data_IF_266366880058
#
_entry.id   IF_266366880058
#
_cell.length_a   1.000
_cell.length_b   1.000
_cell.length_c   1.000
_cell.angle_alpha   90.00
_cell.angle_beta   90.00
_cell.angle_gamma   90.00
#
_symmetry.space_group_name_H-M   'P 1'
#
loop_
_entity.id
_entity.type
_entity.pdbx_description
1 polymer ?
#
# COMPACT_ATOMS: atom_id res chain seq x y z
N UNK A 1 10.76 22.20 18.85
CA UNK A 1 9.29 22.02 18.56
C UNK A 1 9.01 20.32 18.58
N UNK A 2 7.83 20.11 18.90
CA UNK A 2 7.69 18.76 18.33
C UNK A 2 6.59 18.92 17.00
N UNK A 3 6.68 17.59 15.96
CA UNK A 3 6.21 17.60 14.91
C UNK A 3 4.82 18.37 14.90
N UNK A 4 4.22 18.99 13.48
CA UNK A 4 2.56 19.15 13.94
C UNK A 4 2.01 18.35 13.01
N UNK A 5 0.46 18.41 12.99
CA UNK A 5 -0.27 17.01 12.63
C UNK A 5 -1.33 17.92 12.40
N UNK A 6 -1.91 17.84 11.17
CA UNK A 6 -2.82 18.69 10.66
C UNK A 6 -3.90 17.26 10.59
N UNK A 7 -5.35 17.03 11.37
CA UNK A 7 -6.08 15.91 11.27
C UNK A 7 -7.36 16.25 10.68
N UNK A 8 -7.79 15.97 10.07
CA UNK A 8 -9.25 15.84 9.07
C UNK A 8 -10.38 15.59 10.06
N UNK A 9 -11.41 16.42 9.95
CA UNK A 9 -12.95 16.44 10.80
C UNK A 9 -13.76 14.67 11.10
N UNK A 10 -13.67 14.41 9.99
CA UNK A 10 -13.37 12.94 10.45
C UNK A 10 -13.32 12.04 10.94
N UNK A 11 -11.61 12.31 10.88
CA UNK A 11 -11.01 11.92 12.29
C UNK A 11 -11.24 11.65 13.34
N UNK A 12 -11.61 12.92 13.74
CA UNK A 12 -12.48 13.93 15.37
C UNK A 12 -13.42 12.79 15.53
N UNK A 13 -14.48 12.79 14.37
CA UNK A 13 -15.82 12.53 14.42
C UNK A 13 -15.48 10.55 14.68
N UNK A 14 -14.45 10.32 14.43
CA UNK A 14 -14.60 8.65 14.09
C UNK A 14 -14.00 7.91 15.56
N UNK A 15 -12.70 9.18 16.31
CA UNK A 15 -11.93 8.97 17.31
C UNK A 15 -12.86 8.84 18.64
N UNK A 16 -14.27 10.09 18.52
CA UNK A 16 -14.39 10.56 19.47
C UNK A 16 -15.62 9.33 19.60
N UNK A 17 -16.14 8.61 18.52
CA UNK A 17 -17.27 7.76 18.26
C UNK A 17 -16.85 6.32 18.92
N UNK A 18 -15.72 5.84 18.38
CA UNK A 18 -15.02 4.94 18.74
C UNK A 18 -14.88 4.55 20.76
N UNK A 19 -15.61 3.02 20.77
CA UNK A 19 -15.94 3.28 22.08
C UNK A 19 -15.54 1.86 22.39
N UNK A 20 -14.22 1.42 23.14
CA UNK A 20 -13.47 0.53 23.77
C UNK A 20 -14.67 -0.34 24.71
N UNK A 21 -14.89 -1.38 24.44
CA UNK A 21 -15.53 -2.22 25.83
C UNK A 21 -14.97 -2.06 26.94
N UNK A 22 -15.92 -2.05 28.17
CA UNK A 22 -15.20 -1.81 29.73
C UNK A 22 -13.90 -2.83 29.81
N UNK A 23 -12.99 -1.84 29.57
CA UNK A 23 -11.43 -2.64 30.20
C UNK A 23 -10.51 -3.62 28.94
N UNK A 24 -11.05 -3.07 27.70
CA UNK A 24 -10.23 -3.50 26.41
C UNK A 24 -9.50 -2.33 26.15
N UNK A 25 -8.88 -3.06 25.28
CA UNK A 25 -7.52 -1.94 24.02
C UNK A 25 -8.04 -1.87 22.87
N UNK A 26 -8.17 -1.07 22.36
CA UNK A 26 -8.18 -1.21 20.77
C UNK A 26 -7.04 -0.50 20.39
N UNK A 27 -6.64 -0.49 18.82
CA UNK A 27 -5.74 -0.43 18.15
C UNK A 27 -6.01 -0.12 16.91
N UNK A 28 -5.35 0.95 16.36
CA UNK A 28 -5.35 1.24 14.71
C UNK A 28 -4.57 2.26 14.18
N UNK A 29 -4.79 2.37 12.95
CA UNK A 29 -3.58 3.04 11.94
C UNK A 29 -4.23 4.76 11.64
N UNK A 30 -3.12 5.48 11.71
CA UNK A 30 -3.69 6.67 11.06
C UNK A 30 -3.02 7.04 9.56
N UNK A 31 -3.84 7.34 8.69
CA UNK A 31 -3.42 7.44 7.39
C UNK A 31 -3.40 8.72 6.77
N UNK A 32 -2.16 8.98 6.01
CA UNK A 32 -2.14 10.69 5.43
C UNK A 32 -1.23 10.85 4.55
N UNK A 33 -0.62 11.98 4.76
CA UNK A 33 0.53 12.30 4.09
C UNK A 33 1.73 12.97 4.71
N UNK A 34 2.60 12.55 4.59
CA UNK A 34 4.33 13.52 5.50
C UNK A 34 4.14 14.47 4.51
N UNK A 35 4.89 15.95 5.17
CA UNK A 35 5.34 16.65 4.62
C UNK A 35 6.65 16.98 5.59
N UNK A 36 7.48 17.96 4.64
CA UNK A 36 8.53 18.65 5.53
C UNK A 36 8.55 19.36 6.62
N UNK A 37 6.91 19.80 6.64
CA UNK A 37 6.92 20.68 7.91
C UNK A 37 5.64 20.76 8.82
N UNK A 38 5.28 19.60 8.69
CA UNK A 38 3.63 19.01 9.12
C UNK A 38 3.01 17.78 8.34
N UNK A 39 2.50 16.97 9.07
CA UNK A 39 1.67 16.01 8.85
C UNK A 39 0.64 16.07 8.52
N UNK A 40 -0.48 15.49 6.95
CA UNK A 40 -1.60 15.46 7.37
C UNK A 40 -2.48 13.86 7.48
N UNK A 41 -3.42 14.16 8.39
CA UNK A 41 -4.02 12.68 8.63
C UNK A 41 -5.58 12.50 8.28
N UNK A 42 -5.57 12.09 7.44
CA UNK A 42 -7.00 12.03 6.73
C UNK A 42 -8.16 10.66 6.68
N UNK A 43 -7.24 9.61 7.83
CA UNK A 43 -8.20 8.50 7.76
C UNK A 43 -7.84 8.22 9.09
N UNK A 44 -8.59 7.53 10.22
CA UNK A 44 -8.08 6.69 11.27
C UNK A 44 -9.23 5.44 10.74
N UNK A 45 -8.61 3.92 10.90
CA UNK A 45 -8.82 3.03 10.99
C UNK A 45 -8.55 2.07 12.13
N UNK A 46 -9.41 1.55 12.44
CA UNK A 46 -9.23 0.29 13.48
C UNK A 46 -8.83 -1.06 13.72
N UNK A 47 -7.79 -1.06 14.19
CA UNK A 47 -7.24 -2.69 13.32
C UNK A 47 -8.22 -4.08 13.86
N UNK A 48 -8.72 -4.11 12.74
CA UNK A 48 -9.84 -5.84 12.91
C UNK A 48 -9.06 -6.83 13.78
N UNK A 49 -10.17 -7.39 14.94
CA UNK A 49 -10.49 -8.24 15.46
C UNK A 49 -9.87 -9.72 15.00
N UNK A 50 -8.72 -10.30 15.81
CA UNK A 50 -8.32 -11.44 14.77
C UNK A 50 -9.65 -12.60 15.28
N UNK A 51 -9.92 -13.40 13.86
CA UNK A 51 -10.72 -14.29 14.32
C UNK A 51 -10.11 -15.50 14.77
N UNK A 52 -9.97 -15.92 15.60
CA UNK A 52 -10.10 -17.18 16.33
C UNK A 52 -10.86 -18.55 16.40
N UNK A 53 -10.66 -19.92 15.20
CA UNK A 53 -12.01 -20.64 15.63
C UNK A 53 -11.93 -20.85 16.94
N UNK A 54 -13.66 -21.19 17.14
CA UNK A 54 -14.04 -21.45 18.43
C UNK A 54 -14.03 -20.54 19.40
N UNK A 55 -13.78 -19.19 19.10
CA UNK A 55 -14.05 -18.26 20.23
C UNK A 55 -15.13 -17.22 20.51
N UNK A 56 -16.21 -17.54 21.40
CA UNK A 56 -17.20 -16.28 21.26
C UNK A 56 -17.22 -15.09 20.91
N UNK A 57 -17.74 -14.23 20.54
CA UNK A 57 -17.98 -13.08 20.44
C UNK A 57 -17.05 -11.95 21.26
N UNK A 58 -17.08 -12.24 23.00
CA UNK A 58 -17.02 -11.65 23.77
C UNK A 58 -15.14 -11.83 24.29
N UNK A 59 -14.57 -12.57 23.60
CA UNK A 59 -13.00 -13.00 23.75
C UNK A 59 -12.45 -12.67 22.60
N UNK A 60 -12.78 -11.69 21.87
CA UNK A 60 -12.09 -10.68 20.88
C UNK A 60 -11.13 -10.18 21.17
N UNK A 61 -11.88 -8.92 21.88
CA UNK A 61 -11.11 -7.97 22.04
C UNK A 61 -9.75 -8.01 23.50
N UNK A 62 -9.18 -7.38 23.14
CA UNK A 62 -7.36 -7.55 23.75
C UNK A 62 -7.73 -7.10 25.32
N UNK A 63 -7.94 -7.70 26.67
CA UNK A 63 -8.50 -7.03 27.94
C UNK A 63 -7.00 -6.53 28.72
N UNK A 64 -6.01 -6.84 27.97
CA UNK A 64 -4.64 -5.96 28.55
C UNK A 64 -3.85 -5.82 27.22
N UNK A 65 -2.68 -4.59 27.97
CA UNK A 65 -2.08 -4.36 26.40
C UNK A 65 -0.84 -5.35 26.33
N UNK A 66 -0.55 -6.34 26.84
CA UNK A 66 0.25 -7.40 26.55
C UNK A 66 -0.70 -8.48 25.72
N UNK A 67 -1.61 -8.58 25.55
CA UNK A 67 -2.44 -9.02 24.76
C UNK A 67 -2.81 -8.67 23.86
N UNK A 68 -2.57 -7.70 23.42
CA UNK A 68 -2.59 -6.99 21.92
C UNK A 68 -1.41 -7.80 21.46
N UNK A 69 -1.98 -8.28 20.20
CA UNK A 69 -0.96 -9.00 18.97
C UNK A 69 -0.45 -8.01 18.01
N UNK A 70 0.97 -7.61 18.51
CA UNK A 70 1.69 -7.09 17.81
C UNK A 70 2.11 -6.83 16.30
N UNK A 71 1.80 -8.56 16.26
CA UNK A 71 1.93 -9.20 14.45
C UNK A 71 1.16 -8.68 13.29
N UNK A 72 -0.01 -9.19 14.24
CA UNK A 72 -1.15 -8.93 13.57
C UNK A 72 -1.42 -7.13 13.37
N UNK A 73 -1.10 -6.47 13.87
CA UNK A 73 -1.31 -4.95 13.67
C UNK A 73 -0.61 -4.64 12.66
N UNK A 74 1.03 -5.12 12.85
CA UNK A 74 2.04 -4.88 11.96
C UNK A 74 1.22 -5.20 10.78
N UNK A 75 0.90 -6.56 10.52
CA UNK A 75 0.24 -7.00 9.19
C UNK A 75 -1.19 -6.52 8.51
N UNK A 76 -1.67 -5.90 9.07
CA UNK A 76 -3.18 -4.95 9.38
C UNK A 76 -2.18 -3.89 8.41
N UNK A 77 -1.57 -3.18 8.86
CA UNK A 77 -0.40 -2.26 8.27
C UNK A 77 -0.16 -2.45 7.02
N UNK A 78 0.60 -3.48 6.82
CA UNK A 78 1.24 -3.77 5.48
C UNK A 78 0.02 -3.67 4.33
N UNK A 79 -0.84 -4.41 4.82
CA UNK A 79 -2.04 -4.69 4.05
C UNK A 79 -2.91 -3.36 3.50
N UNK A 80 -3.20 -2.85 4.87
CA UNK A 80 -3.36 -0.78 4.35
C UNK A 80 -2.68 -0.63 3.70
N UNK A 81 -1.17 -0.54 3.44
CA UNK A 81 -0.10 0.30 2.83
C UNK A 81 -0.53 -0.37 1.18
N UNK A 82 -1.33 -1.75 1.23
CA UNK A 82 -1.11 -2.10 -0.60
C UNK A 82 -2.33 -0.63 -0.79
N UNK A 83 -3.19 -0.87 -0.09
CA UNK A 83 -4.79 -0.15 -0.52
C UNK A 83 -4.55 1.67 -0.56
N UNK A 84 -3.52 2.05 -0.15
CA UNK A 84 -3.05 3.29 -0.59
C UNK A 84 -2.71 4.00 -2.11
N UNK A 85 -2.70 5.17 -2.65
CA UNK A 85 -2.51 5.53 -3.39
C UNK A 85 -1.00 6.19 -3.36
N UNK A 86 0.01 6.41 -4.47
CA UNK A 86 1.16 7.41 -3.93
C UNK A 86 0.61 8.98 -3.26
N UNK A 87 1.61 8.90 -2.54
CA UNK A 87 1.91 10.17 -1.42
C UNK A 87 1.17 9.83 0.07
N UNK A 88 0.14 9.03 -0.42
CA UNK A 88 -0.74 8.64 1.22
C UNK A 88 -0.21 7.53 1.49
N UNK A 89 -0.11 7.69 3.18
CA UNK A 89 0.91 6.32 3.55
C UNK A 89 0.39 5.90 4.84
N UNK A 90 0.86 5.19 5.61
CA UNK A 90 0.44 4.98 7.28
C UNK A 90 1.70 6.07 7.37
N UNK A 91 1.01 7.05 8.82
CA UNK A 91 2.24 7.85 9.51
C UNK A 91 1.79 7.70 10.71
N UNK A 92 1.04 6.89 11.55
CA UNK A 92 1.50 5.96 12.83
C UNK A 92 0.07 5.44 13.64
N UNK A 93 -0.11 5.27 14.92
CA UNK A 93 -1.12 4.57 15.59
C UNK A 93 -1.66 4.66 16.31
N UNK A 94 -2.60 4.89 16.53
CA UNK A 94 -3.38 5.22 18.33
C UNK A 94 -3.98 4.18 18.88
N UNK A 95 -4.19 3.75 20.03
CA UNK A 95 -4.50 3.07 21.12
C UNK A 95 -5.35 4.02 22.42
N UNK A 96 -6.47 3.21 22.34
CA UNK A 96 -7.90 3.29 23.43
C UNK A 96 -7.16 2.11 24.63
N UNK A 97 -6.87 2.94 25.60
CA UNK A 97 -7.05 1.88 26.76
C UNK A 97 -7.27 2.21 28.13
N UNK A 98 -7.76 1.47 29.03
CA UNK A 98 -8.24 2.34 30.54
C UNK A 98 -7.26 2.63 31.15
N UNK A 99 -7.49 3.72 32.20
CA UNK A 99 -6.43 4.68 32.59
C UNK A 99 -5.58 4.12 33.43
N UNK A 100 -5.82 2.90 33.94
CA UNK A 100 -4.79 1.58 34.42
C UNK A 100 -3.87 1.56 33.82
N UNK A 101 -3.39 1.11 32.63
CA UNK A 101 -2.67 1.07 31.71
C UNK A 101 -1.83 2.11 31.35
N UNK A 102 -2.08 3.40 31.38
CA UNK A 102 -1.64 4.86 30.71
C UNK A 102 0.00 4.68 31.07
N UNK A 103 0.44 4.25 31.76
CA UNK A 103 1.86 4.35 32.26
C UNK A 103 2.39 3.36 31.03
N UNK A 104 1.90 2.27 30.93
CA UNK A 104 2.65 1.43 29.90
C UNK A 104 2.18 1.82 28.22
N UNK A 105 0.86 2.39 28.19
CA UNK A 105 0.54 2.49 27.04
C UNK A 105 1.96 3.12 26.10
N UNK A 106 2.37 3.70 26.31
CA UNK A 106 3.54 4.75 25.82
C UNK A 106 4.54 3.69 25.49
N UNK A 107 5.14 2.59 25.92
CA UNK A 107 6.00 1.63 25.50
C UNK A 107 5.44 0.68 24.77
N UNK A 108 4.05 0.29 24.64
CA UNK A 108 3.08 -0.92 23.54
C UNK A 108 2.99 0.54 22.50
N UNK A 109 2.69 1.38 22.06
CA UNK A 109 2.49 2.12 21.23
C UNK A 109 3.71 2.29 20.36
N UNK A 110 5.10 2.36 20.83
CA UNK A 110 6.66 2.51 20.68
C UNK A 110 6.88 1.27 20.27
N UNK A 111 6.61 -0.36 20.56
CA UNK A 111 6.86 -1.40 20.36
C UNK A 111 5.68 -1.53 18.94
N UNK A 112 4.46 -0.99 18.85
CA UNK A 112 3.69 -1.10 17.72
C UNK A 112 4.24 -0.56 16.22
N UNK A 113 4.75 0.83 16.83
CA UNK A 113 5.43 1.70 15.67
C UNK A 113 6.43 1.00 14.80
N UNK A 114 7.29 0.70 15.90
CA UNK A 114 8.88 0.07 15.30
C UNK A 114 8.45 -1.00 14.46
N UNK A 115 7.69 -1.95 14.92
CA UNK A 115 6.84 -3.65 14.13
C UNK A 115 6.47 -2.81 12.80
N UNK A 116 5.47 -2.01 12.99
CA UNK A 116 4.64 -1.37 11.74
C UNK A 116 5.33 -0.94 11.00
N UNK A 117 6.45 -0.08 11.45
CA UNK A 117 7.32 0.59 10.22
C UNK A 117 8.32 -0.58 9.46
N UNK A 118 8.78 -1.24 10.60
CA UNK A 118 9.75 -2.73 9.75
C UNK A 118 8.83 -3.26 8.76
N UNK A 119 7.76 -3.66 9.03
CA UNK A 119 6.92 -4.23 8.60
C UNK A 119 6.18 -3.70 6.91
N UNK A 120 5.99 -2.68 6.84
CA UNK A 120 6.08 -1.81 5.82
C UNK A 120 7.16 -1.35 4.76
N UNK A 121 8.21 -1.56 5.69
CA UNK A 121 10.01 -1.20 4.62
C UNK A 121 10.29 -2.11 4.25
N UNK A 122 9.73 -3.80 4.62
CA UNK A 122 10.50 -4.80 4.25
C UNK A 122 9.28 -5.23 2.56
N UNK A 123 8.32 -4.27 2.39
CA UNK A 123 7.82 -4.56 1.48
C UNK A 123 8.14 -3.17 0.47
N UNK A 124 9.05 -2.21 0.63
CA UNK A 124 9.28 -1.06 -0.44
C UNK A 124 10.17 -1.97 -0.77
N UNK A 125 10.28 -1.77 -2.86
CA UNK A 125 11.64 -1.92 -3.03
C UNK A 125 12.78 -0.76 -3.22
N UNK A 126 13.03 0.44 -2.96
CA UNK A 126 13.94 1.42 -2.79
C UNK A 126 14.42 1.46 -1.33
N UNK A 127 15.42 2.28 -1.47
CA UNK A 127 15.60 2.52 -0.01
C UNK A 127 15.09 4.28 0.12
N UNK A 128 15.06 4.28 1.61
CA UNK A 128 14.53 5.52 1.80
C UNK A 128 15.11 7.00 1.53
N UNK A 129 14.83 7.79 1.02
CA UNK A 129 15.62 8.99 1.13
C UNK A 129 16.12 9.69 1.78
N UNK A 130 17.27 10.34 2.33
CA UNK A 130 17.39 11.35 3.79
C UNK A 130 16.58 12.27 3.69
N UNK A 131 15.59 12.69 2.60
CA UNK A 131 14.81 13.79 3.30
C UNK A 131 13.29 13.33 3.56
N UNK A 132 13.42 11.98 3.76
CA UNK A 132 12.26 10.77 4.32
C UNK A 132 11.99 11.18 5.56
N UNK A 133 10.66 11.27 6.02
CA UNK A 133 10.08 11.68 7.14
C UNK A 133 10.51 10.38 8.23
N UNK A 134 10.94 10.42 8.75
CA UNK A 134 10.90 9.31 9.95
C UNK A 134 10.36 9.04 11.07
N UNK A 135 9.65 10.35 11.31
CA UNK A 135 8.86 10.60 12.74
C UNK A 135 7.66 9.98 12.37
N UNK A 136 7.26 9.42 13.42
CA UNK A 136 5.42 8.16 13.89
C UNK A 136 5.04 8.75 14.50
N UNK A 137 3.70 8.97 14.18
CA UNK A 137 2.76 9.80 15.40
C UNK A 137 2.21 8.38 16.08
N UNK A 138 2.13 8.62 17.10
CA UNK A 138 1.11 8.14 18.17
C UNK A 138 0.20 8.69 18.73
N UNK A 139 -0.87 8.06 19.19
CA UNK A 139 -2.01 9.02 19.81
C UNK A 139 -2.75 7.74 21.11
N UNK A 140 -2.32 7.72 22.40
CA UNK A 140 -3.00 7.66 23.44
C UNK A 140 -4.10 8.17 23.63
N UNK A 141 -5.34 7.35 23.53
CA UNK A 141 -6.78 7.60 24.59
C UNK A 141 -7.20 7.19 25.31
N UNK A 142 -7.42 7.47 26.50
CA UNK A 142 -7.43 7.23 27.52
C UNK A 142 -9.50 6.71 27.45
N UNK A 143 -9.94 5.24 27.62
CA UNK A 143 -11.15 5.07 27.02
C UNK A 143 -12.74 6.07 28.36
N UNK A 144 -11.56 6.07 29.50
CA UNK A 144 -12.88 6.82 30.37
C UNK A 144 -13.20 8.25 30.09
N UNK A 145 -11.74 8.72 30.21
CA UNK A 145 -11.65 10.21 30.10
C UNK A 145 -11.49 10.79 29.06
N UNK A 146 -11.68 9.86 27.68
CA UNK A 146 -11.38 10.60 26.61
C UNK A 146 -10.15 11.75 26.41
N UNK A 147 -9.22 11.63 27.53
CA UNK A 147 -8.13 12.44 26.81
C UNK A 147 -6.67 12.31 26.35
N UNK A 148 -6.80 13.06 25.37
CA UNK A 148 -6.03 11.93 24.07
C UNK A 148 -4.24 12.99 24.42
N UNK A 149 -3.68 12.43 24.16
CA UNK A 149 -1.58 11.80 24.71
C UNK A 149 -1.40 11.70 23.11
N UNK A 150 -1.30 12.98 22.65
CA UNK A 150 -0.54 13.03 21.43
C UNK A 150 1.57 13.29 21.46
N UNK A 151 2.32 11.78 20.59
CA UNK A 151 3.52 11.89 20.68
C UNK A 151 4.35 11.34 19.21
N UNK A 152 5.62 11.31 18.98
CA UNK A 152 5.94 11.25 17.96
C UNK A 152 7.55 10.37 18.27
N UNK A 153 7.62 9.42 17.37
CA UNK A 153 8.95 8.56 17.89
C UNK A 153 9.61 8.46 16.52
N UNK A 154 10.96 8.87 16.75
CA UNK A 154 11.69 8.69 15.32
C UNK A 154 11.96 7.58 15.01
N UNK A 155 11.43 6.07 13.67
CA UNK A 155 11.85 4.79 13.66
C UNK A 155 12.84 4.64 13.18
N UNK A 156 14.11 5.46 12.81
CA UNK A 156 15.37 5.35 12.49
C UNK A 156 16.43 5.03 14.05
N UNK A 157 15.47 5.37 15.01
CA UNK A 157 16.69 5.84 16.14
C UNK A 157 15.60 4.67 17.36
N UNK A 158 16.24 3.28 17.88
CA UNK A 158 15.45 2.45 18.12
C UNK A 158 15.80 2.74 19.60
N UNK A 159 16.65 3.77 20.21
CA UNK A 159 17.01 4.16 21.37
C UNK A 159 15.86 5.81 21.78
N UNK A 160 15.31 6.38 20.12
CA UNK A 160 14.65 7.44 20.80
C UNK A 160 13.75 7.50 21.95
N UNK A 161 13.13 8.89 22.57
CA UNK A 161 12.16 9.00 23.63
C UNK A 161 11.63 9.41 22.68
N UNK A 162 10.24 9.30 23.29
CA UNK A 162 8.90 9.98 22.71
C UNK A 162 9.30 11.78 23.08
N UNK A 163 9.13 12.18 21.52
CA UNK A 163 8.48 13.33 22.02
C UNK A 163 7.12 14.13 21.62
N UNK A 164 6.56 15.40 22.34
CA UNK A 164 5.28 15.83 22.31
C UNK A 164 5.01 16.12 20.96
N UNK A 165 4.03 15.92 20.84
CA UNK A 165 3.54 16.42 19.05
C UNK A 165 2.61 17.46 19.08
N UNK A 166 2.22 18.58 18.23
CA UNK A 166 0.45 19.12 17.80
C UNK A 166 -0.23 18.62 16.98
N UNK A 167 -1.60 17.86 17.70
CA UNK A 167 -2.65 17.82 17.26
C UNK A 167 -3.52 18.67 16.90
N UNK A 168 -4.06 19.19 15.53
CA UNK A 168 -4.87 19.99 15.29
C UNK A 168 -6.05 19.74 14.29
N UNK A 169 -7.29 19.44 14.80
CA UNK A 169 -8.62 19.35 13.44
C UNK A 169 -8.49 20.18 12.68
N UNK A 170 -8.64 20.14 11.21
CA UNK A 170 -9.51 20.96 10.73
C UNK A 170 -10.14 20.24 9.66
N UNK A 171 -11.12 20.25 8.96
CA UNK A 171 -12.01 19.50 7.78
C UNK A 171 -11.79 20.40 6.69
N UNK A 172 -12.02 19.91 5.56
CA UNK A 172 -11.85 19.84 4.37
C UNK A 172 -10.24 19.99 3.96
N UNK A 173 -9.61 19.43 4.33
CA UNK A 173 -8.30 19.54 4.02
C UNK A 173 -7.44 18.74 2.69
N UNK A 174 -8.70 17.80 2.47
CA UNK A 174 -8.40 17.28 1.39
C UNK A 174 -8.91 17.42 -0.11
N UNK A 175 -10.07 18.16 0.42
CA UNK A 175 -10.99 18.98 -0.96
C UNK A 175 -10.39 19.25 -2.20
N UNK A 176 -9.44 19.88 -1.80
CA UNK A 176 -8.28 20.48 -2.83
C UNK A 176 -6.96 19.83 -3.77
N UNK A 177 -6.77 18.71 -2.56
CA UNK A 177 -5.53 17.87 -2.83
C UNK A 177 -5.56 17.57 -4.55
N UNK A 178 -4.51 17.88 -5.31
CA UNK A 178 -4.54 17.83 -6.85
C UNK A 178 -4.21 15.92 -6.94
N UNK A 179 -5.35 15.35 -7.72
CA UNK A 179 -4.81 14.26 -8.03
C UNK A 179 -3.40 14.00 -9.09
N UNK A 180 -2.87 13.67 -9.33
CA UNK A 180 -1.58 13.13 -10.58
C UNK A 180 -2.10 11.68 -11.01
N UNK A 181 -2.41 11.19 -12.30
CA UNK A 181 -2.81 10.43 -12.93
C UNK A 181 -1.38 10.21 -13.88
N UNK A 182 -1.14 8.67 -14.57
CA UNK A 182 -0.66 8.14 -15.36
C UNK A 182 -0.80 6.65 -15.65
N UNK A 183 -1.12 5.99 -17.15
CA UNK A 183 -0.64 4.83 -17.15
C UNK A 183 0.21 4.74 -17.79
N UNK A 184 0.80 3.50 -17.00
CA UNK A 184 2.24 2.97 -17.49
C UNK A 184 2.14 1.70 -18.07
N UNK A 185 2.39 1.14 -19.08
CA UNK A 185 2.85 -0.01 -20.20
C UNK A 185 3.88 -0.56 -19.21
N UNK A 186 4.09 -1.53 -18.65
CA UNK A 186 4.28 -2.62 -17.97
C UNK A 186 5.09 -3.80 -18.93
N UNK A 187 6.12 -3.81 -19.55
CA UNK A 187 7.28 -5.39 -20.05
C UNK A 187 8.45 -5.34 -19.61
N UNK A 188 8.25 -6.29 -18.56
CA UNK A 188 9.06 -6.73 -17.53
C UNK A 188 9.60 -8.01 -17.57
N UNK A 189 10.79 -8.29 -18.13
CA UNK A 189 11.16 -9.61 -18.02
C UNK A 189 12.31 -10.20 -16.81
N UNK A 190 12.13 -10.93 -16.15
CA UNK A 190 13.40 -11.06 -15.35
C UNK A 190 13.99 -12.76 -15.19
N UNK A 191 14.99 -12.89 -15.02
CA UNK A 191 16.13 -13.86 -15.35
C UNK A 191 15.62 -14.24 -13.82
N UNK A 192 15.39 -15.77 -14.12
CA UNK A 192 15.77 -16.57 -12.36
C UNK A 192 16.23 -17.92 -12.83
N UNK A 193 16.65 -18.09 -11.66
CA UNK A 193 17.50 -19.52 -11.18
C UNK A 193 16.35 -19.95 -10.71
N UNK A 194 16.41 -21.41 -10.38
CA UNK A 194 15.89 -22.64 -10.09
C UNK A 194 15.65 -22.56 -8.79
N UNK A 195 17.27 -22.18 -7.78
CA UNK A 195 16.96 -22.54 -6.28
C UNK A 195 16.30 -21.11 -5.94
N UNK A 196 16.13 -20.45 -6.38
CA UNK A 196 15.68 -19.28 -5.33
C UNK A 196 14.79 -17.94 -6.27
N UNK A 197 13.97 -18.00 -6.97
CA UNK A 197 12.68 -17.47 -7.65
C UNK A 197 12.43 -16.63 -6.99
N UNK A 198 11.84 -16.31 -5.71
CA UNK A 198 11.82 -15.48 -5.11
C UNK A 198 12.82 -14.31 -5.02
N UNK A 199 14.00 -14.31 -4.46
CA UNK A 199 15.13 -13.32 -4.49
C UNK A 199 15.18 -12.97 -6.19
N UNK A 200 15.29 -13.66 -7.18
CA UNK A 200 15.29 -13.22 -8.42
C UNK A 200 14.26 -12.65 -8.95
N UNK A 201 12.91 -12.83 -8.21
CA UNK A 201 12.38 -11.51 -8.72
C UNK A 201 12.23 -10.39 -8.02
N UNK A 202 12.67 -10.28 -7.03
CA UNK A 202 12.71 -9.10 -6.31
C UNK A 202 14.19 -8.47 -6.77
N UNK A 203 15.17 -8.64 -7.23
CA UNK A 203 16.09 -7.97 -7.28
C UNK A 203 15.95 -7.47 -8.67
N UNK A 204 15.63 -8.27 -9.85
CA UNK A 204 14.82 -7.55 -10.91
C UNK A 204 14.30 -6.75 -11.05
N UNK A 205 13.04 -6.67 -10.20
CA UNK A 205 11.92 -5.66 -9.59
C UNK A 205 12.98 -4.41 -8.79
N UNK A 206 13.93 -4.34 -8.12
CA UNK A 206 14.94 -3.68 -7.88
C UNK A 206 15.55 -2.74 -8.73
N UNK A 207 15.97 -3.69 -9.72
CA UNK A 207 16.24 -2.65 -10.49
C UNK A 207 15.72 -2.47 -11.51
N UNK A 208 14.11 -2.94 -11.78
CA UNK A 208 13.51 -1.96 -12.50
C UNK A 208 13.19 -0.63 -11.26
N UNK A 209 12.62 -1.16 -10.48
CA UNK A 209 12.83 0.40 -9.09
C UNK A 209 13.56 1.44 -9.72
N UNK A 210 14.73 1.23 -9.92
CA UNK A 210 15.30 2.32 -10.17
C UNK A 210 15.63 2.81 -11.39
N UNK A 211 15.43 1.85 -12.51
CA UNK A 211 15.19 2.65 -13.82
C UNK A 211 13.94 3.43 -13.94
N UNK A 212 12.66 3.51 -13.05
CA UNK A 212 11.72 4.51 -12.67
C UNK A 212 11.81 5.63 -11.81
N UNK A 213 12.87 5.18 -11.12
CA UNK A 213 13.58 6.16 -9.95
C UNK A 213 14.12 7.24 -10.85
N UNK A 214 14.59 6.74 -11.51
CA UNK A 214 15.68 7.75 -12.85
C UNK A 214 14.84 8.27 -13.64
N UNK A 215 13.74 7.76 -14.02
CA UNK A 215 12.56 8.37 -15.21
C UNK A 215 12.43 9.81 -15.38
N UNK A 216 12.28 10.39 -16.34
CA UNK A 216 11.75 11.94 -16.34
C UNK A 216 10.57 11.83 -15.80
N UNK A 217 9.84 12.86 -15.13
CA UNK A 217 8.07 12.89 -14.90
C UNK A 217 7.69 14.36 -15.90
N UNK A 218 6.95 13.70 -16.79
CA UNK A 218 6.81 15.34 -17.42
C UNK A 218 4.74 15.55 -16.84
N UNK A 219 4.67 16.69 -16.40
CA UNK A 219 3.66 16.95 -16.11
C UNK A 219 2.73 17.93 -16.76
N UNK A 220 1.44 17.18 -17.44
CA UNK A 220 0.36 17.81 -18.75
C UNK A 220 1.32 18.24 -19.90
N UNK A 221 2.50 17.23 -19.90
CA UNK A 221 3.15 17.02 -21.59
C UNK A 221 4.14 17.63 -21.34
N UNK A 222 5.09 18.58 -20.49
CA UNK A 222 5.82 19.41 -20.15
C UNK A 222 6.62 19.10 -19.02
N UNK A 223 7.88 19.01 -19.20
CA UNK A 223 9.23 19.09 -18.41
C UNK A 223 8.82 20.09 -17.43
N UNK A 224 9.16 19.74 -15.75
CA UNK A 224 8.97 20.69 -14.62
C UNK A 224 10.57 20.40 -14.50
N UNK A 225 10.75 21.35 -13.59
CA UNK A 225 12.38 21.40 -12.79
C UNK A 225 11.45 21.06 -11.28
N UNK A 226 12.05 20.10 -10.71
CA UNK A 226 12.14 19.50 -9.09
C UNK A 226 11.77 20.39 -8.94
N UNK A 227 12.33 21.60 -8.25
CA UNK A 227 11.36 23.08 -7.34
C UNK A 227 10.40 23.87 -7.74
N UNK A 228 9.86 23.23 -9.03
CA UNK A 228 8.31 24.08 -9.19
C UNK A 228 7.32 23.88 -8.89
N UNK A 229 6.52 24.55 -8.78
CA UNK A 229 4.98 24.96 -8.10
C UNK A 229 4.22 24.14 -9.10
N UNK A 230 3.76 22.60 -8.41
CA UNK A 230 2.82 21.81 -9.35
C UNK A 230 1.68 22.51 -9.56
N UNK A 231 0.95 23.79 -9.43
CA UNK A 231 -0.15 24.39 -9.16
C UNK A 231 0.37 25.75 -9.40
N UNK A 232 1.12 26.22 -10.77
CA UNK A 232 1.23 27.44 -11.66
C UNK A 232 -0.33 28.03 -12.15
N UNK A 233 -0.48 28.84 -11.55
CA UNK A 233 -1.67 29.30 -12.23
C UNK A 233 -2.39 30.73 -11.26
N UNK A 234 -3.08 31.32 -11.71
CA UNK A 234 -3.86 32.53 -10.93
C UNK A 234 -4.76 32.11 -9.92
N UNK A 235 -4.29 32.14 -8.64
CA UNK A 235 -5.45 32.16 -7.61
C UNK A 235 -6.86 32.36 -8.30
N UNK A 236 -7.34 32.43 -9.07
CA UNK A 236 -9.10 32.57 -8.93
C UNK A 236 -9.55 32.17 -7.52
N UNK A 237 -10.08 33.22 -7.14
CA UNK A 237 -11.20 33.13 -5.73
C UNK A 237 -12.61 32.76 -6.14
N UNK A 238 -12.75 32.38 -4.51
CA UNK A 238 -13.62 32.26 -3.76
C UNK A 238 -14.76 31.36 -4.74
N UNK A 239 -14.63 30.05 -5.06
CA UNK A 239 -15.69 29.29 -5.36
C UNK A 239 -15.09 27.52 -4.67
N UNK A 240 -15.82 26.65 -3.98
CA UNK A 240 -15.22 25.41 -3.44
C UNK A 240 -14.61 25.32 -4.51
N UNK A 241 -12.89 25.04 -4.39
CA UNK A 241 -11.95 24.68 -4.94
C UNK A 241 -12.05 23.21 -5.84
N UNK A 242 -12.39 23.17 -6.81
CA UNK A 242 -12.92 21.31 -7.18
C UNK A 242 -11.59 20.71 -7.42
N UNK A 243 -11.39 19.64 -6.99
CA UNK A 243 -9.95 18.91 -7.25
C UNK A 243 -9.47 19.07 -8.47
N UNK A 244 -8.46 18.94 -8.91
CA UNK A 244 -7.43 19.38 -9.89
C UNK A 244 -6.78 17.88 -10.61
N UNK A 245 -7.58 17.26 -11.99
CA UNK A 245 -6.56 15.91 -11.95
C UNK A 245 -5.03 16.85 -12.92
N UNK A 246 -4.14 16.41 -12.70
CA UNK A 246 -2.95 16.75 -13.15
C UNK A 246 -2.80 15.09 -13.83
N UNK A 247 -2.40 15.14 -15.37
CA UNK A 247 -1.68 14.09 -15.88
C UNK A 247 -0.34 14.06 -16.30
N UNK A 248 0.53 13.09 -15.88
CA UNK A 248 2.13 13.17 -15.68
C UNK A 248 2.08 12.01 -17.21
N UNK A 249 3.59 12.01 -17.40
CA UNK A 249 4.05 10.36 -18.14
C UNK A 249 5.68 10.06 -17.71
N UNK A 250 5.78 9.46 -17.51
CA UNK A 250 7.36 8.45 -17.39
C UNK A 250 8.32 8.43 -18.31
N UNK A 251 9.30 9.35 -18.67
CA UNK A 251 10.48 8.61 -19.81
C UNK A 251 11.38 7.79 -19.07
N UNK A 252 11.37 7.02 -19.42
CA UNK A 252 13.12 6.23 -19.30
C UNK A 252 13.93 6.15 -20.10
N UNK A 253 15.31 6.81 -19.55
CA UNK A 253 16.39 6.77 -21.08
C UNK A 253 16.74 5.28 -21.23
N UNK A 254 16.63 5.58 -22.43
CA UNK A 254 17.31 3.82 -23.04
C UNK A 254 18.45 3.86 -22.79
N UNK A 255 19.52 4.93 -22.53
CA UNK A 255 21.44 5.02 -22.14
C UNK A 255 21.09 4.35 -20.91
N UNK A 256 20.58 4.61 -20.09
CA UNK A 256 20.34 4.06 -18.95
C UNK A 256 19.77 2.80 -18.60
N UNK A 257 18.90 1.99 -19.39
CA UNK A 257 18.96 0.66 -19.75
C UNK A 257 20.11 0.05 -19.55
N UNK A 258 21.07 0.40 -20.40
CA UNK A 258 22.40 -0.47 -21.07
C UNK A 258 23.16 -0.30 -19.79
N UNK A 259 23.66 1.20 -19.18
CA UNK A 259 24.42 1.14 -18.09
C UNK A 259 25.12 0.47 -17.42
N UNK A 260 23.54 -0.55 -16.68
CA UNK A 260 23.44 -1.70 -16.11
C UNK A 260 24.20 -2.70 -16.21
N UNK A 261 24.31 -3.08 -17.49
CA UNK A 261 24.46 -4.54 -18.32
C UNK A 261 25.88 -4.50 -18.74
N UNK A 262 26.70 -3.26 -18.75
CA UNK A 262 28.14 -3.36 -19.57
C UNK A 262 29.10 -3.56 -18.53
N UNK A 263 28.91 -4.08 -17.53
CA UNK A 263 30.36 -4.42 -16.53
C UNK A 263 30.13 -5.59 -16.28
N UNK A 264 29.14 -6.58 -16.47
CA UNK A 264 29.67 -8.05 -15.67
C UNK A 264 30.32 -9.18 -16.77
N UNK A 265 31.47 -9.61 -16.76
CA UNK A 265 31.89 -10.76 -17.34
C UNK A 265 31.34 -11.97 -16.92
N UNK A 266 30.98 -11.75 -15.63
CA UNK A 266 30.06 -13.29 -15.12
C UNK A 266 28.68 -13.75 -15.80
N UNK A 267 28.87 -14.80 -16.31
CA UNK A 267 27.87 -15.42 -16.63
C UNK A 267 27.12 -15.92 -15.53
N UNK A 268 25.21 -15.46 -15.51
CA UNK A 268 24.63 -16.27 -14.50
C UNK A 268 23.59 -17.37 -15.26
N UNK A 269 24.05 -18.47 -14.32
CA UNK A 269 22.73 -19.59 -15.11
C UNK A 269 21.84 -19.04 -15.26
N UNK A 270 20.53 -19.30 -15.68
CA UNK A 270 19.15 -18.87 -15.79
C UNK A 270 18.57 -20.43 -16.49
N UNK A 271 17.60 -20.71 -15.66
CA UNK A 271 16.43 -21.98 -15.29
C UNK A 271 15.32 -21.05 -15.93
N UNK A 272 15.23 -20.11 -16.44
CA UNK A 272 14.10 -19.54 -16.71
C UNK A 272 13.70 -17.94 -16.67
N UNK A 273 12.72 -17.43 -16.84
CA UNK A 273 12.57 -16.01 -17.35
C UNK A 273 10.96 -16.02 -16.10
N UNK A 274 10.80 -14.74 -15.86
CA UNK A 274 9.39 -14.04 -15.34
C UNK A 274 9.09 -12.94 -16.34
N UNK A 275 7.81 -13.24 -17.01
CA UNK A 275 7.57 -12.09 -18.13
C UNK A 275 6.42 -11.32 -17.37
N UNK A 276 6.01 -10.04 -17.14
CA UNK A 276 5.33 -9.39 -16.65
C UNK A 276 5.19 -7.81 -17.37
N UNK A 277 3.92 -8.21 -18.48
CA UNK A 277 2.94 -7.51 -18.80
C UNK A 277 1.77 -7.03 -18.91
N UNK A 278 1.40 -5.87 -19.26
CA UNK A 278 0.17 -5.31 -19.11
C UNK A 278 0.34 -3.84 -19.06
N UNK A 279 -0.85 -2.96 -18.74
CA UNK A 279 -1.29 -1.72 -18.43
C UNK A 279 -1.76 -1.42 -16.70
N UNK A 280 -0.91 -0.53 -16.11
CA UNK A 280 -0.99 0.02 -15.10
C UNK A 280 -1.54 1.04 -14.80
N UNK A 281 -2.94 1.49 -13.85
CA UNK A 281 -3.41 2.70 -14.12
C UNK A 281 -2.78 3.28 -12.75
N UNK A 282 -2.18 4.40 -12.39
CA UNK A 282 -1.56 4.45 -11.28
C UNK A 282 -1.97 6.51 -10.82
N UNK A 283 -1.98 6.41 -9.03
CA UNK A 283 -2.98 7.76 -8.62
C UNK A 283 -1.70 8.35 -7.47
N UNK A 284 -1.64 8.93 -7.48
CA UNK A 284 -0.61 9.98 -6.53
C UNK A 284 -1.89 11.17 -5.86
N UNK A 285 -1.55 11.47 -4.96
CA UNK A 285 -2.42 12.88 -4.29
C UNK A 285 -1.72 13.73 -3.37
N UNK A 286 -1.26 15.15 -3.49
CA UNK A 286 -0.12 15.87 -3.22
C UNK A 286 -1.02 17.22 -2.29
N UNK A 287 -0.40 17.25 -1.00
CA UNK A 287 -1.13 18.47 0.02
C UNK A 287 -0.88 19.87 -0.73
N UNK A 288 -1.93 20.37 -0.91
CA UNK A 288 -1.76 22.09 -0.93
C UNK A 288 -0.86 23.07 -0.34
N UNK A 289 -0.35 22.44 0.36
CA UNK A 289 0.66 23.37 1.03
C UNK A 289 1.94 23.61 0.29
N UNK A 290 2.06 24.85 -0.84
CA UNK A 290 3.17 24.97 -1.65
C UNK A 290 4.06 23.18 -2.15
N UNK A 291 2.98 22.92 -3.03
CA UNK A 291 3.22 21.24 -3.77
C UNK A 291 4.67 21.84 -4.58
N UNK A 292 5.51 20.77 -4.52
CA UNK A 292 6.37 21.02 -5.28
C UNK A 292 6.46 19.81 -6.46
N UNK A 293 7.06 20.07 -7.63
CA UNK A 293 6.62 18.85 -8.94
C UNK A 293 7.23 17.63 -8.14
N UNK A 294 8.41 18.02 -8.10
CA UNK A 294 9.25 16.85 -7.17
C UNK A 294 8.54 15.71 -6.39
N UNK A 295 7.86 16.48 -5.56
CA UNK A 295 7.39 15.82 -4.75
C UNK A 295 6.07 14.97 -5.14
N UNK A 296 5.58 15.44 -6.36
CA UNK A 296 4.28 15.05 -6.86
C UNK A 296 4.94 13.83 -7.78
N UNK A 297 6.17 13.76 -8.30
CA UNK A 297 7.42 12.84 -9.21
C UNK A 297 7.19 11.26 -8.67
N UNK A 298 7.73 12.06 -7.31
CA UNK A 298 7.93 10.80 -6.65
C UNK A 298 6.91 9.70 -5.92
N UNK A 299 6.11 10.72 -5.61
CA UNK A 299 4.76 10.24 -5.14
C UNK A 299 3.94 8.93 -6.42
N UNK A 300 3.90 9.73 -7.54
CA UNK A 300 3.71 8.86 -8.48
C UNK A 300 4.66 7.58 -9.10
N UNK A 301 5.78 7.94 -9.36
CA UNK A 301 6.93 6.71 -9.60
C UNK A 301 6.72 6.04 -8.46
N UNK A 302 6.75 5.97 -6.64
CA UNK A 302 6.35 5.02 -5.71
C UNK A 302 5.06 4.18 -6.15
N UNK A 303 3.70 4.67 -6.47
CA UNK A 303 3.04 4.07 -7.01
C UNK A 303 2.92 3.43 -8.36
N UNK A 304 3.76 3.90 -8.93
CA UNK A 304 3.93 2.52 -9.98
C UNK A 304 4.73 1.10 -9.79
N UNK A 305 5.18 1.90 -8.98
CA UNK A 305 6.53 0.50 -8.16
C UNK A 305 5.78 -0.50 -7.41
N UNK A 306 5.05 0.37 -6.14
CA UNK A 306 4.30 -0.52 -5.20
C UNK A 306 3.59 -1.03 -6.17
N UNK A 307 2.45 -0.57 -6.71
CA UNK A 307 1.45 -1.39 -7.68
C UNK A 307 1.61 -2.78 -8.57
N UNK A 308 2.87 -2.65 -9.28
CA UNK A 308 3.44 -3.83 -9.56
C UNK A 308 4.03 -4.96 -8.71
N UNK A 309 4.75 -4.24 -8.17
CA UNK A 309 5.29 -4.99 -6.71
C UNK A 309 4.45 -6.01 -5.43
N UNK A 310 3.35 -5.39 -5.44
CA UNK A 310 2.20 -5.78 -4.85
C UNK A 310 1.58 -6.73 -5.75
N UNK A 311 0.99 -6.35 -6.88
CA UNK A 311 1.15 -7.58 -8.02
C UNK A 311 1.49 -9.18 -7.74
N UNK A 312 2.96 -8.80 -8.04
CA UNK A 312 3.67 -9.88 -8.07
C UNK A 312 3.85 -10.78 -6.78
N UNK A 313 3.83 -9.87 -5.77
CA UNK A 313 3.78 -9.97 -4.35
C UNK A 313 2.78 -11.11 -3.52
N UNK A 314 1.53 -10.90 -4.10
CA UNK A 314 0.45 -11.55 -4.53
C UNK A 314 0.61 -13.15 -4.95
N UNK A 315 1.01 -12.55 -6.31
CA UNK A 315 1.06 -13.69 -6.68
C UNK A 315 1.92 -15.09 -6.40
N UNK A 316 3.13 -14.47 -5.58
CA UNK A 316 3.84 -15.55 -5.09
C UNK A 316 3.40 -15.86 -4.07
N UNK A 317 2.65 -14.98 -2.91
CA UNK A 317 2.15 -15.89 -2.10
C UNK A 317 0.76 -16.61 -2.45
N UNK A 318 -0.12 -16.77 -3.58
CA UNK A 318 -0.64 -17.34 -3.99
C UNK A 318 -0.29 -19.08 -4.25
N UNK A 319 1.05 -18.54 -4.99
CA UNK A 319 1.54 -20.01 -5.35
C UNK A 319 2.28 -20.63 -4.35
N UNK A 320 2.88 -20.12 -2.93
CA UNK A 320 3.12 -20.63 -1.91
C UNK A 320 2.30 -21.73 -1.13
N UNK A 321 0.90 -20.65 -1.14
CA UNK A 321 -0.64 -21.63 -0.95
C UNK A 321 -0.55 -22.43 -1.83
N UNK A 322 -0.64 -22.63 -2.94
CA UNK A 322 -0.54 -23.94 -3.85
C UNK A 322 0.44 -25.01 -3.97
N UNK A 323 1.21 -25.18 -3.36
CA UNK A 323 2.18 -25.98 -3.18
C UNK A 323 3.64 -25.52 -4.18
N UNK A 324 3.82 -24.36 -4.81
CA UNK A 324 5.09 -23.83 -5.75
C UNK A 324 5.08 -24.79 -7.12
N UNK A 325 4.19 -25.33 -7.59
CA UNK A 325 4.37 -25.34 -8.94
C UNK A 325 3.80 -24.22 -9.49
N UNK A 326 5.20 -22.80 -10.41
CA UNK A 326 5.04 -22.26 -11.10
C UNK A 326 4.32 -22.93 -12.25
N UNK A 327 2.91 -23.10 -12.82
CA UNK A 327 2.57 -24.08 -13.46
C UNK A 327 3.39 -23.01 -14.94
N UNK A 328 4.06 -23.77 -15.50
CA UNK A 328 4.18 -23.09 -16.93
C UNK A 328 2.84 -22.90 -17.51
N UNK A 329 3.09 -21.76 -18.17
CA UNK A 329 1.88 -20.91 -18.19
C UNK A 329 1.90 -19.49 -17.89
N UNK A 330 0.79 -19.10 -18.86
CA UNK A 330 -0.02 -17.33 -18.48
C UNK A 330 -0.70 -17.36 -17.68
N UNK A 331 -0.68 -16.73 -16.46
CA UNK A 331 -1.31 -16.01 -15.23
C UNK A 331 -1.97 -14.88 -15.22
N UNK A 332 -3.07 -14.61 -15.27
CA UNK A 332 -3.63 -13.21 -14.93
C UNK A 332 -3.17 -12.61 -13.51
N UNK A 333 -2.59 -11.48 -13.57
CA UNK A 333 -2.48 -10.61 -11.86
C UNK A 333 -3.51 -10.08 -11.74
N UNK A 334 -4.07 -9.81 -10.31
CA UNK A 334 -5.35 -9.09 -10.28
C UNK A 334 -5.48 -7.56 -10.49
N UNK A 335 -6.22 -7.34 -10.82
CA UNK A 335 -6.49 -5.62 -11.15
C UNK A 335 -6.37 -4.51 -9.99
N UNK A 336 -6.15 -3.87 -10.85
CA UNK A 336 -6.17 -2.48 -9.48
C UNK A 336 -7.49 -1.98 -9.62
N UNK A 337 -8.30 -1.60 -8.35
CA UNK A 337 -9.25 -1.10 -8.59
C UNK A 337 -9.53 0.24 -7.46
N UNK A 338 -10.69 1.06 -7.51
CA UNK A 338 -10.53 2.05 -6.76
C UNK A 338 -11.85 2.52 -6.22
N UNK A 339 -11.67 3.29 -5.07
CA UNK A 339 -13.16 3.54 -4.48
C UNK A 339 -12.84 4.98 -4.00
N UNK A 340 -14.05 5.79 -4.02
CA UNK A 340 -14.18 7.21 -3.02
C UNK A 340 -13.84 7.23 -1.68
N UNK A 341 -13.13 7.86 -1.16
CA UNK A 341 -12.91 7.88 0.63
C UNK A 341 -14.11 8.70 0.85
N UNK A 342 -14.94 8.56 1.64
CA UNK A 342 -16.22 8.99 1.67
C UNK A 342 -15.83 10.35 2.73
N UNK A 343 -16.47 11.83 2.52
CA UNK A 343 -15.65 12.72 3.18
C UNK A 343 -14.65 13.31 2.88
N UNK A 344 -13.99 13.03 2.10
CA UNK A 344 -12.62 13.21 1.48
C UNK A 344 -12.46 13.56 0.02
N UNK A 345 -11.44 14.32 -0.23
CA UNK A 345 -11.12 14.12 -2.03
C UNK A 345 -10.48 12.72 -2.21
N UNK A 346 -10.38 11.99 -1.70
CA UNK A 346 -9.24 11.30 -2.21
C UNK A 346 -10.02 9.73 -2.55
N UNK A 347 -9.08 8.89 -3.18
CA UNK A 347 -9.45 7.29 -3.59
C UNK A 347 -8.94 6.75 -2.66
N UNK A 348 -9.64 5.05 -2.67
CA UNK A 348 -8.14 4.27 -2.16
C UNK A 348 -8.32 3.39 -3.29
N UNK A 349 -7.29 2.40 -3.04
CA UNK A 349 -7.47 1.28 -4.07
C UNK A 349 -7.65 -0.16 -3.26
N UNK A 350 -8.20 -0.92 -3.85
CA UNK A 350 -7.53 -3.01 -4.16
C UNK A 350 -7.27 -3.57 -5.17
N UNK A 351 -7.23 -4.77 -4.90
CA UNK A 351 -6.90 -5.66 -6.15
C UNK A 351 -8.22 -6.47 -6.03
N UNK A 352 -8.80 -6.68 -7.80
CA UNK A 352 -9.39 -7.55 -7.45
C UNK A 352 -8.95 -9.16 -8.36
N UNK A 353 -9.32 -10.03 -8.18
CA UNK A 353 -8.64 -11.49 -8.49
C UNK A 353 -9.66 -11.71 -9.92
N UNK A 354 -9.28 -12.44 -10.96
CA UNK A 354 -9.80 -13.10 -12.22
C UNK A 354 -11.78 -13.72 -11.62
N UNK A 355 -11.38 -14.24 -10.32
CA UNK A 355 -12.77 -15.11 -9.72
C UNK A 355 -13.15 -14.43 -8.66
N UNK A 356 -13.52 -13.29 -8.31
CA UNK A 356 -13.60 -12.21 -7.72
C UNK A 356 -14.55 -11.48 -7.97
N UNK A 357 -15.63 -10.77 -6.92
CA UNK A 357 -16.70 -9.61 -7.39
C UNK A 357 -16.57 -8.11 -7.08
N UNK A 358 -16.79 -7.32 -7.07
CA UNK A 358 -16.77 -5.69 -6.82
C UNK A 358 -17.82 -6.27 -5.21
N UNK A 359 -18.47 -7.00 -4.63
CA UNK A 359 -18.69 -7.03 -3.19
C UNK A 359 -18.02 -7.94 -2.58
N UNK A 360 -17.26 -8.83 -2.97
CA UNK A 360 -15.65 -8.62 -2.11
C UNK A 360 -14.70 -7.93 -2.21
N UNK A 361 -14.39 -7.06 -3.04
CA UNK A 361 -14.01 -5.88 -2.62
C UNK A 361 -14.61 -4.80 -1.63
N UNK A 362 -15.67 -4.66 -1.80
CA UNK A 362 -16.30 -3.88 -0.54
C UNK A 362 -16.16 -4.08 0.53
N UNK A 363 -15.72 -5.73 1.08
CA UNK A 363 -15.77 -6.21 1.83
C UNK A 363 -14.72 -5.81 2.62
N UNK A 364 -13.70 -6.40 1.64
CA UNK A 364 -12.33 -5.85 1.85
C UNK A 364 -11.81 -4.50 2.88
N UNK A 365 -12.34 -3.32 1.74
CA UNK A 365 -12.46 -2.07 2.04
C UNK A 365 -13.48 -1.91 3.70
N UNK A 366 -13.89 -2.41 3.74
CA UNK A 366 -14.94 -2.34 4.93
C UNK A 366 -14.06 -2.42 6.05
N UNK A 367 -13.57 -3.94 6.16
CA UNK A 367 -12.92 -5.10 7.13
C UNK A 367 -11.69 -3.92 7.21
N UNK A 368 -10.95 -3.92 6.24
CA UNK A 368 -9.39 -3.20 6.19
C UNK A 368 -9.44 -1.41 6.61
N UNK A 369 -10.52 -0.87 6.35
CA UNK A 369 -10.25 0.50 6.05
C UNK A 369 -11.48 1.05 6.73
N UNK A 370 -12.50 0.35 7.45
CA UNK A 370 -13.60 0.49 7.90
C UNK A 370 -14.38 1.39 7.20
N UNK A 371 -14.21 1.52 5.52
CA UNK A 371 -15.24 2.38 4.64
C UNK A 371 -16.23 1.20 3.71
N UNK A 372 -17.35 1.74 4.73
CA UNK A 372 -18.96 1.38 3.89
C UNK A 372 -19.14 1.77 2.64
N UNK A 373 -18.35 0.76 1.86
CA UNK A 373 -18.82 1.31 -0.04
C UNK A 373 -19.95 0.17 -0.31
N UNK A 374 -20.44 0.73 -1.49
CA UNK A 374 -21.72 -0.23 -2.34
C UNK A 374 -20.83 -0.24 -3.55
N UNK A 375 -21.32 -1.90 -3.85
CA UNK A 375 -20.87 -2.46 -5.38
C UNK A 375 -20.53 -1.25 -6.42
N UNK A 376 -21.52 -0.28 -6.37
CA UNK A 376 -21.36 0.71 -7.67
C UNK A 376 -19.81 1.86 -7.49
N UNK A 377 -19.70 1.40 -6.06
CA UNK A 377 -18.85 2.74 -5.97
C UNK A 377 -17.15 2.38 -5.97
N UNK A 378 -17.49 0.98 -6.50
CA UNK A 378 -16.18 0.68 -6.88
C UNK A 378 -15.56 0.70 -8.44
N UNK A 379 -14.26 1.16 -9.06
CA UNK A 379 -14.18 1.60 -10.35
C UNK A 379 -13.23 0.66 -10.48
N UNK A 380 -13.93 0.13 -11.51
CA UNK A 380 -13.02 -1.37 -12.20
C UNK A 380 -12.72 -1.17 -13.23
N UNK A 381 -12.97 0.10 -14.21
CA UNK A 381 -12.75 0.34 -15.25
C UNK A 381 -11.21 0.75 -15.86
N UNK A 382 -10.45 1.24 -15.02
CA UNK A 382 -9.68 2.11 -14.87
C UNK A 382 -8.02 1.50 -15.42
N UNK A 383 -8.33 -0.10 -15.27
CA UNK A 383 -7.08 -1.09 -15.88
C UNK A 383 -7.85 -2.20 -16.75
N UNK A 384 -6.98 -2.61 -17.40
CA UNK A 384 -6.80 -3.51 -18.42
C UNK A 384 -6.13 -4.59 -17.70
N UNK A 385 -6.72 -5.90 -18.43
CA UNK A 385 -5.40 -7.39 -17.40
C UNK A 385 -4.32 -7.31 -17.66
N UNK A 386 -3.38 -7.61 -16.87
CA UNK A 386 -2.27 -7.69 -16.40
C UNK A 386 -1.58 -9.11 -16.35
N UNK A 387 -0.48 -9.25 -17.25
CA UNK A 387 -0.25 -10.74 -16.99
C UNK A 387 1.29 -11.51 -16.85
N UNK A 388 1.25 -12.17 -15.87
CA UNK A 388 2.51 -12.81 -15.71
C UNK A 388 3.09 -14.08 -16.33
N UNK A 389 3.54 -14.68 -17.01
CA UNK A 389 4.24 -15.65 -17.39
C UNK A 389 5.67 -16.50 -17.29
N UNK A 390 5.71 -17.63 -17.13
CA UNK A 390 7.21 -18.02 -16.84
C UNK A 390 7.24 -18.73 -17.60
N UNK A 391 8.58 -18.79 -18.60
CA UNK A 391 9.14 -19.15 -19.64
C UNK A 391 10.55 -19.97 -18.97
N UNK A 392 10.05 -21.75 -19.36
CA UNK A 392 11.47 -22.44 -19.19
C UNK A 392 12.78 -21.89 -20.14
N UNK A 393 13.89 -22.61 -20.37
CA UNK A 393 14.84 -22.22 -20.58
C UNK A 393 14.84 -23.33 -21.99
N UNK A 394 13.86 -24.41 -21.49
CA UNK A 394 13.84 -25.10 -22.58
C UNK A 394 12.48 -25.32 -23.88
N UNK A 395 12.02 -24.10 -23.85
CA UNK A 395 10.94 -23.28 -24.34
C UNK A 395 11.36 -22.52 -25.37
N UNK A 396 12.43 -22.27 -25.85
CA UNK A 396 13.40 -21.34 -26.87
C UNK A 396 13.58 -21.16 -27.97
N UNK A 397 12.07 -21.94 -28.66
CA UNK A 397 12.47 -22.40 -30.19
C UNK A 397 10.91 -22.43 -30.36
N UNK A 398 9.97 -21.08 -30.35
CA UNK A 398 8.90 -20.83 -30.57
C UNK A 398 8.86 -18.96 -31.20
N UNK A 399 8.89 -18.93 -32.69
CA UNK A 399 8.96 -17.77 -33.07
C UNK A 399 7.79 -16.90 -32.70
N UNK A 400 7.97 -15.78 -31.69
CA UNK A 400 6.93 -15.30 -31.41
C UNK A 400 6.10 -14.05 -32.73
N UNK A 401 5.86 -14.62 -33.44
CA UNK A 401 4.51 -13.30 -34.76
C UNK A 401 3.97 -12.37 -33.71
N UNK A 402 4.31 -11.20 -33.68
CA UNK A 402 3.63 -10.55 -33.47
C UNK A 402 2.05 -9.90 -34.38
N UNK A 403 1.18 -10.79 -33.41
CA UNK A 403 -0.04 -10.29 -33.84
C UNK A 403 -0.67 -9.33 -33.58
N UNK A 404 -0.79 -8.37 -34.56
CA UNK A 404 -1.54 -6.55 -34.26
C UNK A 404 -2.77 -7.32 -33.78
N UNK A 405 -3.09 -7.09 -32.53
CA UNK A 405 -4.78 -6.83 -32.14
C UNK A 405 -5.72 -6.46 -32.90
N UNK A 406 -6.73 -6.80 -34.02
CA UNK A 406 -8.17 -6.13 -34.52
C UNK A 406 -8.78 -7.09 -33.56
N UNK A 407 -9.55 -6.20 -32.74
CA UNK A 407 -10.54 -6.70 -31.89
C UNK A 407 -11.73 -7.53 -32.62
N UNK A 408 -11.63 -8.79 -32.37
CA UNK A 408 -13.11 -9.66 -32.21
C UNK A 408 -13.68 -10.69 -31.32
N UNK A 409 -14.88 -10.25 -30.99
CA UNK A 409 -15.79 -10.78 -29.81
C UNK A 409 -16.13 -12.02 -30.61
N UNK A 410 -15.52 -13.02 -29.22
CA UNK A 410 -16.60 -14.66 -29.62
C UNK A 410 -16.37 -15.03 -28.13
N UNK A 411 -18.23 -15.00 -27.94
CA UNK A 411 -18.50 -15.90 -26.68
C UNK A 411 -18.06 -16.73 -26.15
N UNK A 412 -17.82 -16.91 -25.13
CA UNK A 412 -17.26 -18.53 -24.27
C UNK A 412 -18.54 -19.21 -23.49
N UNK A 413 -19.04 -20.44 -23.52
CA UNK A 413 -20.11 -21.28 -23.33
C UNK A 413 -19.53 -21.15 -21.78
N UNK A 414 -20.07 -21.43 -20.19
CA UNK A 414 -19.45 -21.62 -19.45
C UNK A 414 -19.76 -22.58 -18.92
N UNK A 415 -18.51 -23.79 -18.75
CA UNK A 415 -18.81 -24.74 -17.95
C UNK A 415 -19.02 -25.13 -16.18
N UNK A 416 -19.77 -25.08 -15.30
CA UNK A 416 -20.08 -25.21 -14.56
C UNK A 416 -19.12 -25.58 -13.84
N UNK A 417 -18.64 -24.69 -12.26
CA UNK A 417 -17.79 -25.34 -11.52
C UNK A 417 -18.63 -25.49 -10.06
N UNK A 418 -19.01 -25.96 -9.25
CA UNK A 418 -19.81 -26.01 -7.98
C UNK A 418 -19.13 -25.18 -7.12
N UNK A 419 -19.33 -24.06 -6.36
CA UNK A 419 -19.38 -23.33 -5.80
C UNK A 419 -19.19 -23.63 -4.54
N UNK A 420 -17.45 -23.79 -3.58
CA UNK A 420 -17.72 -23.88 -2.40
C UNK A 420 -17.70 -22.82 -1.88
N UNK A 421 -18.23 -22.40 -0.92
CA UNK A 421 -18.31 -21.09 0.03
C UNK A 421 -17.38 -20.91 0.58
N UNK A 422 -16.40 -20.32 0.76
CA UNK A 422 -14.90 -19.90 1.34
C UNK A 422 -14.62 -18.47 1.40
N UNK A 423 -14.80 -17.65 1.30
CA UNK A 423 -14.73 -16.14 0.82
C UNK A 423 -14.36 -15.48 2.06
N UNK A 424 -14.50 -15.77 3.14
CA UNK A 424 -14.04 -14.69 4.69
C UNK A 424 -13.22 -15.43 4.89
N UNK A 425 -12.82 -16.54 5.00
CA UNK A 425 -11.86 -18.22 5.87
C UNK A 425 -10.55 -17.97 5.67
N UNK A 426 -10.17 -17.35 4.23
CA UNK A 426 -8.93 -17.77 2.84
C UNK A 426 -8.25 -16.33 3.46
N UNK A 427 -8.93 -15.65 3.86
CA UNK A 427 -7.73 -14.53 4.10
C UNK A 427 -7.14 -14.14 5.64
N UNK A 428 -7.86 -14.03 6.46
CA UNK A 428 -7.45 -14.82 7.92
C UNK A 428 -7.15 -15.69 8.34
N UNK A 429 -6.66 -16.92 7.52
CA UNK A 429 -5.58 -18.38 7.28
C UNK A 429 -4.63 -18.30 6.47
N UNK A 430 -4.19 -16.82 5.03
CA UNK A 430 -3.08 -16.84 4.45
C UNK A 430 -2.47 -16.23 5.63
N UNK A 431 -3.29 -15.20 6.35
CA UNK A 431 -2.44 -14.38 7.50
C UNK A 431 -1.74 -15.07 8.75
N UNK A 432 -2.50 -15.96 9.04
CA UNK A 432 -2.36 -16.69 10.24
C UNK A 432 -0.81 -17.65 9.81
N UNK A 433 -1.13 -18.29 8.78
CA UNK A 433 0.29 -19.24 8.07
C UNK A 433 1.04 -18.67 7.73
N UNK A 434 1.44 -17.24 7.10
CA UNK A 434 2.18 -16.16 7.35
C UNK A 434 3.18 -15.98 7.96
N UNK A 435 2.58 -15.77 9.25
CA UNK A 435 3.18 -15.26 10.29
C UNK A 435 3.83 -16.47 11.06
N UNK A 436 3.40 -17.85 10.72
CA UNK A 436 3.94 -19.18 11.04
C UNK A 436 5.06 -19.42 10.59
N UNK A 437 5.00 -19.58 9.27
CA UNK A 437 5.92 -19.52 8.56
C UNK A 437 7.40 -18.43 8.54
N UNK A 438 7.30 -17.50 8.33
CA UNK A 438 8.37 -16.06 8.78
C UNK A 438 8.97 -16.65 10.46
N UNK A 439 7.91 -17.41 11.43
CA UNK A 439 8.41 -17.38 12.65
C UNK A 439 9.70 -19.00 12.25
N UNK A 440 9.07 -19.58 12.14
CA UNK A 440 9.71 -20.69 11.78
C UNK A 440 10.97 -20.76 10.84
N UNK A 441 11.42 -19.53 9.88
CA UNK A 441 12.51 -19.37 9.21
C UNK A 441 13.71 -18.37 10.24
N UNK A 442 13.15 -17.81 11.57
CA UNK A 442 13.70 -17.40 12.01
C UNK A 442 14.66 -18.06 13.30
N UNK A 443 13.54 -19.10 13.34
CA UNK A 443 14.03 -19.83 14.54
C UNK A 443 15.21 -20.97 13.95
N UNK A 444 15.35 -21.03 12.82
CA UNK A 444 16.83 -21.96 11.85
C UNK A 444 17.45 -21.00 11.48
N UNK A 445 17.47 -19.42 11.79
CA UNK A 445 18.92 -19.35 11.80
C UNK A 445 20.04 -18.40 13.14
#
# INVERSE_FOLDING_TARGET
MGRGYIVEGCVEKYLTNLSAAAGSCETGLFIGQCSAQRDFVVLAVQTPHRETEGTTENQRTPSSLDSIDVEWVAEHARQVSRMLPGGVSVLGLFLVAPPEASKEAQNTLKKLVFAVDKSISKSKLWDPSEDDVTERITLHICSKTRKAVCKTFDVKDPKCSAKPADWKYQSGITSSWPMITCNVQVDLQIPVTSEKIDKSIKDGLRTWAKQIDSALCLINGKTVTDDGELLSGPKKSTKASQQQTVRAQLLVSAEDADAGQMSSAVVQECSGSVHVSGAVHCRAYIHTNKPKTRHAAQALKSDVVNTVFSRIEMLLEDLLMNNGDLASGQQDLPRRVFAPLSGSGLSVCDYIFPDENTADVAERFKEMLSCDLQEGDVDISMEAQTRCSVLGVEDGCEETTYTVFTQASSEVVPKKKTALQYTGMVVAAAVALLATATSLLYLNE
#
